data_IF_485353014674
#
_entry.id   IF_485353014674
#
_cell.length_a   1.000
_cell.length_b   1.000
_cell.length_c   1.000
_cell.angle_alpha   90.00
_cell.angle_beta   90.00
_cell.angle_gamma   90.00
#
_symmetry.space_group_name_H-M   'P 1'
#
loop_
_entity.id
_entity.type
_entity.pdbx_description
1 polymer ?
#
# COMPACT_ATOMS: atom_id res chain seq x y z
N UNK A 1 -11.36 17.70 -21.57
CA UNK A 1 -12.04 18.26 -20.24
C UNK A 1 -11.24 19.65 -20.21
N UNK A 2 -12.46 20.91 -20.33
CA UNK A 2 -12.11 22.43 -20.14
C UNK A 2 -11.71 22.19 -18.74
N UNK A 3 -10.64 23.82 -18.92
CA UNK A 3 -9.83 24.15 -18.36
C UNK A 3 -10.45 24.95 -17.01
N UNK A 4 -11.77 23.91 -16.39
CA UNK A 4 -12.00 24.26 -15.18
C UNK A 4 -12.39 23.64 -14.22
N UNK A 5 -12.36 22.01 -14.64
CA UNK A 5 -12.46 20.61 -13.50
C UNK A 5 -11.77 20.73 -12.56
N UNK A 6 -12.29 21.28 -11.51
CA UNK A 6 -11.51 21.08 -9.92
C UNK A 6 -12.23 19.86 -9.13
N UNK A 7 -11.35 19.20 -9.25
CA UNK A 7 -11.98 17.93 -8.13
C UNK A 7 -11.57 18.10 -6.85
N UNK A 8 -12.36 18.25 -5.85
CA UNK A 8 -12.21 18.22 -4.77
C UNK A 8 -11.12 17.03 -3.85
N UNK A 9 -10.58 17.43 -3.34
CA UNK A 9 -9.77 16.16 -2.08
C UNK A 9 -10.87 15.02 -1.10
N UNK A 10 -10.63 14.04 -1.58
CA UNK A 10 -10.90 13.37 -0.41
C UNK A 10 -10.61 13.50 0.73
N UNK A 11 -10.77 12.83 1.75
CA UNK A 11 -10.27 12.96 3.45
C UNK A 11 -9.23 12.47 3.14
N UNK A 12 -9.08 10.98 2.56
CA UNK A 12 -7.68 10.21 2.51
C UNK A 12 -6.92 10.36 1.58
N UNK A 13 -7.25 11.17 0.04
CA UNK A 13 -6.34 11.86 -0.93
C UNK A 13 -5.62 12.88 0.29
N UNK A 14 -6.10 13.50 0.81
CA UNK A 14 -5.28 14.87 1.46
C UNK A 14 -4.35 14.00 2.79
N UNK A 15 -4.79 13.32 3.50
CA UNK A 15 -3.93 12.21 4.45
C UNK A 15 -2.51 11.97 3.53
N UNK A 16 -2.76 11.26 2.15
CA UNK A 16 -1.76 10.90 1.34
C UNK A 16 -1.10 11.65 0.77
N UNK A 17 -1.46 13.08 0.49
CA UNK A 17 -0.53 14.31 -0.44
C UNK A 17 0.15 15.15 0.58
N UNK A 18 -0.34 15.08 1.56
CA UNK A 18 0.76 16.12 3.12
C UNK A 18 1.59 15.25 3.10
N UNK A 19 2.81 16.14 4.11
CA UNK A 19 3.67 15.15 4.69
C UNK A 19 3.07 15.35 6.28
N UNK A 20 1.28 14.47 6.14
CA UNK A 20 0.84 14.10 7.39
C UNK A 20 1.67 13.16 8.16
N UNK A 21 2.30 12.17 7.53
CA UNK A 21 2.58 11.00 8.45
C UNK A 21 4.57 11.45 8.33
N UNK A 22 4.91 12.51 7.61
CA UNK A 22 6.41 13.32 8.07
C UNK A 22 7.27 12.88 6.91
N UNK A 23 6.44 12.33 5.49
CA UNK A 23 6.86 11.95 4.55
C UNK A 23 5.95 12.34 3.42
N UNK A 24 6.13 12.17 2.06
CA UNK A 24 5.92 12.20 0.87
C UNK A 24 5.28 10.65 0.62
N UNK A 25 4.09 9.90 0.38
CA UNK A 25 3.68 8.96 0.17
C UNK A 25 3.77 8.37 -1.36
N UNK A 26 4.62 7.89 -1.45
CA UNK A 26 4.64 7.09 -2.56
C UNK A 26 5.24 5.73 -2.42
N UNK A 27 3.71 4.94 -3.73
CA UNK A 27 4.29 3.19 -3.61
C UNK A 27 4.77 2.99 -5.46
N UNK A 28 5.43 1.64 -5.16
CA UNK A 28 5.40 1.33 -7.09
C UNK A 28 5.38 0.36 -6.98
N UNK A 29 4.78 -0.60 -8.00
CA UNK A 29 4.50 -1.59 -8.39
C UNK A 29 5.41 -1.87 -9.50
N UNK A 30 6.18 -2.97 -9.39
CA UNK A 30 7.59 -3.36 -10.15
C UNK A 30 6.71 -4.41 -10.91
N UNK A 31 7.22 -4.95 -11.94
CA UNK A 31 7.16 -6.21 -13.11
C UNK A 31 8.28 -6.91 -13.45
N UNK A 32 8.53 -7.91 -13.06
CA UNK A 32 10.30 -8.29 -13.79
C UNK A 32 9.45 -9.32 -14.63
N UNK A 33 9.97 -9.15 -15.91
CA UNK A 33 9.61 -9.61 -17.41
C UNK A 33 10.69 -10.64 -18.13
N UNK A 34 10.67 -11.53 -18.70
CA UNK A 34 11.15 -12.34 -19.71
C UNK A 34 11.05 -11.81 -21.17
N UNK A 35 11.79 -11.55 -21.64
CA UNK A 35 11.91 -10.37 -23.00
C UNK A 35 12.12 -9.05 -22.99
N UNK A 36 11.97 -8.78 -24.24
CA UNK A 36 12.40 -7.57 -24.40
C UNK A 36 11.12 -6.10 -24.80
N UNK A 37 11.73 -5.30 -24.58
CA UNK A 37 10.51 -4.18 -24.98
C UNK A 37 10.94 -3.16 -25.99
N UNK A 38 9.33 -2.70 -26.81
CA UNK A 38 9.73 -1.82 -27.56
C UNK A 38 9.46 -0.22 -26.52
N UNK A 39 10.33 0.13 -26.92
CA UNK A 39 10.40 1.39 -25.27
C UNK A 39 9.91 2.21 -26.09
N UNK A 40 9.63 2.85 -27.65
CA UNK A 40 9.17 3.79 -27.82
C UNK A 40 7.30 3.42 -27.59
N UNK A 41 7.19 2.17 -28.38
CA UNK A 41 5.63 1.76 -28.16
C UNK A 41 5.25 1.72 -26.99
N UNK A 42 5.91 1.48 -25.76
CA UNK A 42 5.78 1.20 -24.81
C UNK A 42 5.47 2.55 -24.12
N UNK A 43 6.32 3.60 -24.60
CA UNK A 43 6.35 5.14 -23.85
C UNK A 43 4.38 5.95 -24.27
N UNK A 44 4.53 4.75 -25.73
CA UNK A 44 3.15 5.21 -26.44
C UNK A 44 1.65 4.80 -26.02
N UNK A 45 2.01 3.81 -25.57
CA UNK A 45 1.00 3.09 -24.55
C UNK A 45 1.14 3.57 -22.61
N UNK A 46 1.92 3.83 -21.96
CA UNK A 46 1.98 5.04 -21.32
C UNK A 46 0.98 6.13 -21.40
N UNK A 47 1.77 6.97 -22.02
CA UNK A 47 1.11 8.09 -22.56
C UNK A 47 -0.75 7.93 -22.84
N UNK A 48 -1.01 6.85 -23.79
CA UNK A 48 -2.53 6.66 -24.12
C UNK A 48 -3.43 5.89 -22.99
N UNK A 49 -2.69 5.34 -22.01
CA UNK A 49 -3.30 5.29 -20.77
C UNK A 49 -3.61 6.06 -20.22
N UNK A 50 -2.82 6.29 -20.23
CA UNK A 50 -3.48 8.22 -19.27
C UNK A 50 -4.15 8.65 -19.50
N UNK A 51 -4.35 8.90 -20.93
CA UNK A 51 -5.32 10.01 -21.09
C UNK A 51 -7.11 9.55 -20.66
N UNK A 52 -7.32 8.68 -19.80
CA UNK A 52 -8.20 7.88 -19.16
C UNK A 52 -7.82 7.65 -17.99
N UNK A 53 -7.32 8.71 -17.14
CA UNK A 53 -6.57 8.71 -15.71
C UNK A 53 -6.89 10.17 -15.26
N UNK A 54 -7.99 10.48 -15.41
CA UNK A 54 -8.06 12.18 -14.72
C UNK A 54 -6.92 12.89 -13.17
N UNK A 55 -6.91 11.90 -12.20
CA UNK A 55 -6.35 11.68 -11.18
C UNK A 55 -4.56 12.10 -11.34
N UNK A 56 -3.91 10.81 -12.61
CA UNK A 56 -2.73 10.58 -12.68
C UNK A 56 -2.21 11.87 -13.41
N UNK A 57 -2.99 12.42 -13.93
CA UNK A 57 -2.38 13.65 -15.52
C UNK A 57 -3.08 15.25 -14.39
N UNK A 58 -3.40 15.05 -13.04
CA UNK A 58 -3.34 16.04 -12.80
C UNK A 58 -2.58 16.82 -11.24
N UNK A 59 -2.53 17.83 -11.35
CA UNK A 59 -1.64 18.57 -10.29
C UNK A 59 -2.39 19.10 -9.19
N UNK A 60 -2.01 19.01 -7.59
CA UNK A 60 -2.56 18.95 -6.66
C UNK A 60 -2.78 20.41 -6.55
N UNK A 61 -3.38 21.42 -5.84
CA UNK A 61 -3.39 22.58 -4.99
C UNK A 61 -3.93 22.49 -3.44
N UNK A 62 -2.97 22.16 -2.60
CA UNK A 62 -3.01 21.55 -1.20
C UNK A 62 -3.30 22.88 -0.47
N UNK A 63 -4.52 22.81 0.48
CA UNK A 63 -4.83 23.57 1.58
C UNK A 63 -5.17 23.00 2.84
N UNK A 64 -5.28 23.95 3.95
CA UNK A 64 -5.05 22.97 5.16
C UNK A 64 -5.83 21.94 5.84
N UNK A 65 -6.91 22.07 4.55
CA UNK A 65 -7.91 20.85 5.33
C UNK A 65 -8.31 20.10 3.66
N UNK A 66 -8.99 18.80 3.28
CA UNK A 66 -9.29 18.21 2.16
C UNK A 66 -9.89 19.25 1.77
N UNK A 67 -11.26 19.87 2.54
CA UNK A 67 -11.96 20.45 2.07
C UNK A 67 -11.71 21.62 1.17
N UNK A 68 -10.51 22.49 1.27
CA UNK A 68 -9.95 23.20 0.47
C UNK A 68 -8.72 23.14 -0.44
N UNK A 69 -8.76 21.52 -0.34
CA UNK A 69 -7.67 21.25 -1.74
C UNK A 69 -8.15 20.41 -2.93
N UNK A 70 -7.77 20.65 -3.66
CA UNK A 70 -8.55 20.44 -5.21
C UNK A 70 -7.15 19.92 -6.13
N UNK A 71 -7.74 18.81 -6.74
CA UNK A 71 -7.25 18.46 -8.42
C UNK A 71 -7.45 19.43 -9.22
N UNK A 72 -6.32 19.89 -9.73
CA UNK A 72 -6.88 20.83 -11.92
C UNK A 72 -5.69 19.80 -12.60
N UNK A 73 -6.18 20.16 -13.34
CA UNK A 73 -5.34 19.86 -14.99
C UNK A 73 -4.54 20.31 -14.87
N UNK A 74 -3.18 19.41 -14.97
CA UNK A 74 -1.64 20.24 -15.08
C UNK A 74 -1.78 20.96 -16.32
N UNK A 75 -0.86 21.58 -16.50
CA UNK A 75 -0.10 22.62 -17.50
C UNK A 75 0.56 21.71 -18.42
N UNK A 76 1.30 20.96 -18.24
CA UNK A 76 2.28 19.49 -18.94
C UNK A 76 1.44 18.65 -18.27
N UNK A 77 0.71 17.12 -18.57
CA UNK A 77 0.57 16.58 -17.97
C UNK A 77 1.28 15.60 -18.49
N UNK A 78 3.21 15.58 -19.46
CA UNK A 78 3.76 14.16 -19.40
C UNK A 78 4.06 13.65 -18.17
N UNK A 79 4.34 12.69 -18.33
CA UNK A 79 4.80 11.57 -17.69
C UNK A 79 6.18 11.92 -17.36
N UNK A 80 7.20 11.59 -16.39
CA UNK A 80 8.64 11.09 -16.31
C UNK A 80 8.64 9.59 -16.97
N UNK A 81 9.20 9.43 -17.95
CA UNK A 81 9.39 8.13 -18.46
C UNK A 81 10.70 7.74 -18.64
N UNK A 82 11.46 6.87 -18.16
CA UNK A 82 12.70 7.05 -18.30
C UNK A 82 13.49 5.40 -18.11
N UNK A 83 14.43 5.06 -19.48
CA UNK A 83 14.79 3.74 -19.68
C UNK A 83 16.04 4.02 -18.96
N UNK A 84 17.10 3.11 -18.80
CA UNK A 84 17.93 3.10 -17.77
C UNK A 84 18.79 1.76 -18.53
N UNK A 85 20.14 1.91 -18.56
CA UNK A 85 21.02 0.96 -18.59
C UNK A 85 21.29 -0.28 -17.82
N UNK A 86 21.62 -1.33 -18.41
CA UNK A 86 22.21 -2.42 -17.68
C UNK A 86 20.99 -2.59 -16.16
N UNK A 87 21.58 -3.74 -15.37
CA UNK A 87 20.91 -4.60 -14.74
C UNK A 87 20.38 -3.30 -13.75
N UNK A 88 19.13 -3.16 -13.12
CA UNK A 88 18.67 -2.14 -11.99
C UNK A 88 20.04 -2.69 -10.79
N UNK A 89 20.65 -1.93 -10.33
CA UNK A 89 21.11 -2.04 -8.69
C UNK A 89 20.57 -2.33 -7.70
N UNK A 90 20.35 -3.68 -6.93
CA UNK A 90 20.09 -4.00 -5.87
C UNK A 90 20.35 -2.60 -5.03
N UNK A 91 19.59 -1.66 -4.96
CA UNK A 91 19.68 -0.50 -3.79
C UNK A 91 20.37 0.76 -4.13
N UNK A 92 21.07 0.99 -5.51
CA UNK A 92 21.63 2.93 -5.38
C UNK A 92 21.42 3.14 -6.98
N UNK A 93 21.96 2.61 -8.02
CA UNK A 93 22.12 3.37 -9.51
C UNK A 93 20.51 4.28 -9.93
N UNK A 94 20.49 3.41 -9.65
CA UNK A 94 18.63 4.09 -10.27
C UNK A 94 17.88 5.56 -9.58
N UNK A 95 17.95 5.16 -8.30
CA UNK A 95 17.42 6.35 -7.41
C UNK A 95 18.31 7.32 -6.68
N UNK A 96 19.45 7.66 -6.96
CA UNK A 96 20.47 8.93 -6.72
C UNK A 96 19.85 10.03 -6.71
N UNK A 97 18.96 10.20 -8.20
CA UNK A 97 18.15 11.41 -8.82
C UNK A 97 16.43 11.24 -8.60
N UNK A 98 16.49 10.48 -7.52
CA UNK A 98 14.72 10.26 -6.79
C UNK A 98 14.12 11.62 -6.31
N UNK A 99 13.79 12.44 -6.72
CA UNK A 99 13.14 13.22 -5.49
C UNK A 99 11.69 13.13 -5.66
N UNK A 100 11.32 12.93 -4.37
CA UNK A 100 9.67 12.75 -4.25
C UNK A 100 8.97 13.60 -5.42
N UNK A 101 7.66 12.89 -5.63
CA UNK A 101 6.80 13.32 -6.71
C UNK A 101 5.70 14.51 -6.20
N UNK A 102 6.04 15.42 -6.30
CA UNK A 102 5.66 16.79 -6.03
C UNK A 102 4.19 17.20 -6.95
N UNK A 103 3.33 16.99 -6.67
CA UNK A 103 1.55 17.76 -6.55
C UNK A 103 1.29 18.31 -7.20
N UNK A 104 2.30 19.22 -6.94
CA UNK A 104 1.96 20.93 -6.62
C UNK A 104 2.35 20.96 -8.66
N UNK A 105 3.32 20.69 -8.50
CA UNK A 105 4.31 20.80 -9.83
C UNK A 105 4.57 19.49 -11.12
N UNK A 106 4.52 18.24 -10.54
CA UNK A 106 4.38 17.17 -11.64
C UNK A 106 3.02 16.46 -11.56
N UNK A 107 2.76 15.65 -12.17
CA UNK A 107 1.56 14.66 -12.44
C UNK A 107 1.91 13.67 -11.21
N UNK A 108 1.15 12.69 -10.77
CA UNK A 108 1.09 11.61 -9.62
C UNK A 108 1.86 10.34 -9.97
N UNK A 109 2.68 10.65 -11.13
CA UNK A 109 3.04 9.58 -11.92
C UNK A 109 4.38 9.47 -12.54
N UNK A 110 5.21 8.06 -12.09
CA UNK A 110 6.37 8.00 -13.10
C UNK A 110 6.99 7.41 -13.27
N UNK A 111 7.85 6.58 -13.95
CA UNK A 111 7.62 5.05 -14.56
C UNK A 111 9.77 5.28 -15.05
N UNK A 112 10.24 3.95 -14.82
CA UNK A 112 11.28 3.59 -15.23
C UNK A 112 11.81 2.48 -15.40
N UNK A 113 11.92 2.02 -16.07
CA UNK A 113 12.79 0.82 -16.99
C UNK A 113 13.66 0.43 -17.22
N UNK A 114 14.31 -0.95 -16.95
CA UNK A 114 16.08 -1.56 -17.47
C UNK A 114 15.46 -2.70 -18.37
N UNK A 115 16.39 -2.73 -19.11
CA UNK A 115 16.37 -3.66 -20.26
C UNK A 115 17.80 -4.57 -19.79
N UNK A 116 18.06 -5.23 -20.03
CA UNK A 116 19.13 -6.13 -19.61
C UNK A 116 19.05 -7.83 -20.00
N UNK A 117 20.47 -8.64 -19.65
CA UNK A 117 20.44 -9.93 -20.01
C UNK A 117 20.97 -10.49 -18.65
N UNK A 118 20.57 -11.81 -18.39
CA UNK A 118 20.94 -12.88 -17.71
C UNK A 118 20.77 -13.86 -18.31
N UNK A 119 22.10 -14.53 -18.39
CA UNK A 119 22.37 -15.57 -19.21
C UNK A 119 22.04 -16.09 -20.62
N UNK A 120 22.12 -14.87 -20.86
CA UNK A 120 21.74 -14.62 -22.53
C UNK A 120 20.60 -14.09 -22.92
N UNK A 121 19.82 -14.62 -21.73
CA UNK A 121 18.18 -13.96 -22.20
C UNK A 121 17.69 -13.26 -21.82
N UNK A 122 16.65 -11.84 -22.80
CA UNK A 122 16.50 -10.84 -22.79
C UNK A 122 15.52 -10.75 -21.01
N UNK A 123 15.87 -9.89 -19.98
CA UNK A 123 15.02 -9.06 -19.48
C UNK A 123 14.55 -7.83 -19.10
N UNK A 124 13.51 -7.50 -18.79
CA UNK A 124 12.95 -6.59 -18.54
C UNK A 124 12.68 -6.12 -17.11
N UNK A 125 13.11 -5.36 -16.55
CA UNK A 125 12.30 -4.78 -15.12
C UNK A 125 12.14 -3.43 -15.34
N UNK A 126 10.03 -3.17 -14.96
CA UNK A 126 9.32 -2.10 -15.09
C UNK A 126 9.29 -1.46 -13.72
N UNK A 127 9.50 -0.12 -13.26
CA UNK A 127 8.76 -0.01 -11.89
C UNK A 127 7.67 1.30 -12.01
N UNK A 128 6.64 1.02 -11.76
CA UNK A 128 5.43 2.01 -12.05
C UNK A 128 5.16 2.93 -10.74
N UNK A 129 5.63 4.70 -10.79
CA UNK A 129 4.97 5.09 -9.20
C UNK A 129 4.25 5.92 -9.55
N UNK A 130 3.64 6.17 -7.71
CA UNK A 130 2.83 6.41 -8.25
C UNK A 130 2.27 7.00 -6.64
N UNK A 131 2.27 8.53 -6.89
CA UNK A 131 2.03 9.72 -5.59
C UNK A 131 0.75 8.60 -4.69
N UNK A 132 0.27 8.72 -3.63
CA UNK A 132 -0.63 7.87 -3.33
C UNK A 132 -1.59 8.26 -3.09
N UNK A 133 -1.52 10.18 -3.31
CA UNK A 133 -3.16 10.65 -3.43
C UNK A 133 -3.73 10.19 -4.51
N UNK A 134 -2.84 9.99 -5.52
CA UNK A 134 -3.61 10.14 -7.24
C UNK A 134 -4.32 8.50 -7.15
N UNK A 135 -4.15 7.34 -6.47
CA UNK A 135 -4.62 6.23 -6.60
C UNK A 135 -4.25 5.61 -5.27
N UNK A 136 -4.70 4.41 -5.32
CA UNK A 136 -4.71 3.44 -4.46
C UNK A 136 -4.00 1.67 -5.13
N UNK A 137 -3.14 0.97 -4.57
CA UNK A 137 -3.06 -0.13 -4.86
C UNK A 137 -3.73 -0.89 -6.14
N UNK A 138 -5.18 -0.98 -6.24
CA UNK A 138 -6.16 -1.59 -7.33
C UNK A 138 -6.29 -0.62 -8.20
N UNK A 139 -5.99 1.25 -7.80
CA UNK A 139 -5.50 1.44 -8.97
C UNK A 139 -4.94 1.27 -9.96
N UNK A 140 -3.53 1.46 -9.24
CA UNK A 140 -2.72 1.69 -10.12
C UNK A 140 -2.49 -0.37 -10.82
N UNK A 141 -3.05 -1.31 -10.19
CA UNK A 141 -2.81 -2.52 -10.81
C UNK A 141 -3.76 -2.64 -12.40
N UNK A 142 -4.90 -1.43 -12.36
CA UNK A 142 -5.98 -1.20 -13.32
C UNK A 142 -5.00 -0.46 -14.09
N UNK A 143 -4.08 0.42 -13.75
CA UNK A 143 -3.99 1.53 -14.97
C UNK A 143 -2.53 1.18 -15.46
N UNK A 144 -1.84 -0.23 -15.02
CA UNK A 144 -0.75 -1.11 -15.68
C UNK A 144 -1.48 -2.01 -16.26
N UNK A 145 -2.98 -2.49 -16.68
CA UNK A 145 -3.16 -3.67 -17.26
C UNK A 145 -3.86 -2.74 -18.66
N UNK A 146 -3.89 -1.23 -18.19
CA UNK A 146 -4.74 -0.46 -19.71
C UNK A 146 -3.39 -0.21 -20.18
N UNK A 147 -2.21 0.05 -19.75
CA UNK A 147 -0.67 0.37 -20.50
C UNK A 147 -0.42 -1.15 -21.32
N UNK A 148 -0.36 -2.25 -20.36
CA UNK A 148 -0.04 -3.38 -21.23
C UNK A 148 -1.11 -3.96 -22.65
N UNK A 149 -2.52 -3.96 -22.37
CA UNK A 149 -3.34 -3.45 -23.35
C UNK A 149 -2.91 -2.34 -24.66
N UNK A 150 -2.65 -1.57 -24.41
CA UNK A 150 -2.37 -0.40 -25.33
C UNK A 150 -1.08 -0.73 -25.81
N UNK A 151 -0.17 -1.18 -25.34
CA UNK A 151 1.04 -1.90 -25.73
C UNK A 151 1.02 -2.88 -26.81
N UNK A 152 0.06 -3.48 -26.58
CA UNK A 152 -0.97 -4.76 -27.40
C UNK A 152 -1.26 -4.19 -28.86
N UNK A 153 -2.14 -3.13 -28.39
CA UNK A 153 -2.81 -3.01 -29.23
C UNK A 153 -2.26 -2.26 -30.95
N UNK A 154 -1.60 -1.34 -30.29
CA UNK A 154 -0.31 -0.26 -30.81
C UNK A 154 0.59 -1.41 -31.89
N UNK A 155 0.69 -2.67 -31.33
CA UNK A 155 1.51 -3.31 -32.23
C UNK A 155 0.47 -4.69 -32.97
N UNK A 156 -0.47 -5.06 -32.72
CA UNK A 156 -1.39 -6.06 -33.43
C UNK A 156 -2.72 -5.39 -33.86
N UNK A 157 -2.66 -3.76 -33.68
CA UNK A 157 -3.80 -3.18 -34.39
C UNK A 157 -5.21 -3.88 -33.59
N UNK A 158 -5.27 -5.00 -32.92
CA UNK A 158 -6.24 -5.02 -32.59
C UNK A 158 -6.21 -6.03 -30.62
N UNK A 159 -7.28 -5.58 -30.02
CA UNK A 159 -7.28 -6.00 -28.88
C UNK A 159 -8.33 -6.30 -28.38
N UNK A 160 -8.34 -7.72 -27.45
CA UNK A 160 -10.33 -8.21 -27.55
C UNK A 160 -10.65 -7.50 -26.96
N UNK A 161 -10.16 -6.78 -25.18
CA UNK A 161 -11.07 -5.85 -24.61
C UNK A 161 -9.72 -4.97 -24.20
N UNK A 162 -10.05 -3.39 -24.35
CA UNK A 162 -9.44 -2.36 -23.56
C UNK A 162 -10.33 -2.54 -22.16
N UNK A 163 -9.85 -2.29 -20.92
CA UNK A 163 -10.41 -1.27 -19.92
C UNK A 163 -11.38 0.00 -20.63
N UNK A 164 -12.44 -0.59 -19.76
CA UNK A 164 -13.27 0.63 -20.07
C UNK A 164 -13.05 1.46 -18.83
N UNK A 165 -12.98 2.86 -18.77
CA UNK A 165 -13.05 3.56 -17.69
C UNK A 165 -14.12 4.50 -17.73
N UNK A 166 -14.88 5.08 -16.91
CA UNK A 166 -15.92 6.26 -16.86
C UNK A 166 -15.39 7.64 -16.49
N UNK A 167 -14.89 8.20 -16.86
CA UNK A 167 -14.03 9.56 -16.15
C UNK A 167 -15.00 10.43 -15.38
N UNK A 168 -16.43 10.08 -15.57
CA UNK A 168 -17.38 10.75 -14.24
C UNK A 168 -17.53 9.60 -13.24
N UNK A 169 -17.10 8.36 -13.30
CA UNK A 169 -16.98 8.23 -12.10
C UNK A 169 -16.10 8.63 -10.89
N UNK A 170 -15.12 9.06 -11.39
CA UNK A 170 -13.91 9.65 -9.93
C UNK A 170 -15.24 10.73 -9.56
N UNK A 171 -16.18 11.16 -9.29
CA UNK A 171 -16.69 11.78 -8.63
C UNK A 171 -17.33 10.74 -7.59
N UNK A 172 -17.59 9.62 -7.86
CA UNK A 172 -18.32 8.39 -6.81
C UNK A 172 -17.24 7.93 -5.78
N UNK A 173 -15.71 8.55 -5.84
CA UNK A 173 -14.61 7.81 -5.30
C UNK A 173 -14.65 8.13 -3.74
N UNK A 174 -15.31 9.00 -3.41
CA UNK A 174 -15.45 9.31 -1.48
C UNK A 174 -17.18 8.66 -1.31
N UNK A 175 -17.80 8.31 -2.44
CA UNK A 175 -19.17 7.62 -2.18
C UNK A 175 -19.51 6.35 -1.72
N UNK A 176 -19.29 6.23 -0.09
CA UNK A 176 -19.39 4.77 0.24
C UNK A 176 -20.62 4.26 0.71
N UNK A 177 -21.02 3.14 0.53
CA UNK A 177 -22.33 2.32 1.23
C UNK A 177 -22.32 2.32 2.36
N UNK A 178 -22.65 3.06 3.60
CA UNK A 178 -22.90 2.96 4.54
C UNK A 178 -23.60 1.36 4.89
N UNK A 179 -23.42 0.52 5.74
CA UNK A 179 -24.26 -0.26 6.21
C UNK A 179 -25.67 0.52 6.90
N UNK A 180 -27.16 0.13 7.22
CA UNK A 180 -28.00 0.42 7.98
C UNK A 180 -27.81 -0.10 9.02
N UNK A 181 -27.90 0.68 10.28
CA UNK A 181 -28.19 -0.10 11.66
C UNK A 181 -29.35 0.11 12.09
N UNK A 182 -30.05 -0.28 13.14
CA UNK A 182 -30.78 0.13 14.00
C UNK A 182 -30.46 1.00 14.81
N UNK A 183 -31.32 1.90 15.46
CA UNK A 183 -30.93 2.93 15.94
C UNK A 183 -30.02 2.82 17.20
N UNK A 184 -30.45 2.08 18.13
CA UNK A 184 -29.70 2.06 18.99
C UNK A 184 -27.85 1.36 18.46
N UNK A 185 -28.08 0.71 17.98
CA UNK A 185 -27.07 0.27 17.41
C UNK A 185 -25.86 1.50 16.62
N UNK A 186 -26.84 2.39 15.97
CA UNK A 186 -26.32 3.13 15.48
C UNK A 186 -25.78 4.88 16.19
N UNK A 187 -26.58 4.99 17.56
CA UNK A 187 -26.07 5.17 18.49
C UNK A 187 -25.06 4.74 19.17
N UNK A 188 -25.11 3.76 19.70
CA UNK A 188 -23.72 3.06 20.33
C UNK A 188 -22.74 3.00 19.62
N UNK A 189 -22.75 3.03 18.04
CA UNK A 189 -21.77 3.06 17.37
C UNK A 189 -21.03 4.43 17.52
N UNK A 190 -21.37 5.28 17.31
CA UNK A 190 -21.04 6.97 17.06
C UNK A 190 -21.12 7.11 18.31
N UNK A 191 -21.07 6.90 19.43
CA UNK A 191 -21.29 7.72 20.35
C UNK A 191 -20.11 6.67 21.70
N UNK A 192 -19.69 5.75 21.56
CA UNK A 192 -18.79 4.68 22.08
C UNK A 192 -18.14 3.78 21.49
N UNK A 193 -18.04 3.20 20.55
CA UNK A 193 -17.30 2.43 19.71
C UNK A 193 -16.22 3.01 19.04
N UNK A 194 -16.78 4.42 18.21
CA UNK A 194 -15.93 5.04 17.62
C UNK A 194 -14.97 5.92 18.04
N UNK A 195 -15.46 6.68 19.48
CA UNK A 195 -14.79 7.61 20.19
C UNK A 195 -13.87 6.72 21.15
N UNK A 196 -14.02 5.53 21.47
CA UNK A 196 -13.04 4.90 21.96
C UNK A 196 -12.08 4.05 21.47
N UNK A 197 -12.32 3.67 19.71
CA UNK A 197 -11.29 3.22 19.22
C UNK A 197 -10.39 4.53 18.71
N UNK A 198 -11.29 5.49 18.56
CA UNK A 198 -10.02 7.15 17.85
C UNK A 198 -9.18 7.13 19.59
N UNK A 199 -9.69 6.92 20.68
CA UNK A 199 -9.29 7.48 21.98
C UNK A 199 -7.95 6.39 21.94
N UNK A 200 -8.29 5.23 21.86
CA UNK A 200 -7.05 3.92 22.47
C UNK A 200 -5.89 4.10 20.51
N UNK A 201 -6.52 4.51 19.44
CA UNK A 201 -5.38 4.20 18.28
C UNK A 201 -4.76 5.77 18.92
N UNK A 202 -4.94 7.47 19.58
CA UNK A 202 -4.65 8.30 19.96
C UNK A 202 -3.63 8.38 21.37
N UNK A 203 -4.16 7.30 21.91
CA UNK A 203 -3.87 7.15 23.21
C UNK A 203 -2.88 6.09 23.89
N UNK A 204 -2.96 5.10 22.50
CA UNK A 204 -1.94 3.96 23.05
C UNK A 204 -0.74 4.75 22.06
N UNK A 205 0.81 3.91 22.34
CA UNK A 205 1.83 4.08 21.53
C UNK A 205 2.07 2.67 21.37
N UNK A 206 2.21 2.49 19.76
CA UNK A 206 2.52 0.73 19.57
C UNK A 206 4.36 1.03 19.28
N UNK A 207 4.97 -0.12 19.42
CA UNK A 207 6.64 -0.23 19.66
C UNK A 207 7.00 -0.26 18.17
N UNK A 208 8.14 0.73 17.90
CA UNK A 208 8.52 1.21 16.88
C UNK A 208 9.59 -0.09 16.14
N UNK A 209 9.55 -0.70 14.73
CA UNK A 209 10.80 -1.41 14.76
C UNK A 209 11.89 -0.13 14.03
N UNK A 210 12.79 0.15 15.56
CA UNK A 210 13.83 1.27 14.85
C UNK A 210 15.26 -0.36 14.67
N UNK A 211 16.04 -0.04 14.15
CA UNK A 211 17.44 -0.42 14.37
C UNK A 211 18.65 1.01 14.28
N UNK A 212 18.58 1.20 15.35
CA UNK A 212 19.53 2.47 15.17
C UNK A 212 21.02 2.15 14.07
N UNK A 213 20.93 2.49 13.45
CA UNK A 213 22.03 2.69 12.48
C UNK A 213 22.35 4.05 12.71
N UNK A 214 24.21 4.41 13.04
CA UNK A 214 24.94 5.05 13.42
C UNK A 214 25.22 5.94 12.13
N UNK A 215 25.04 5.75 11.15
CA UNK A 215 25.32 6.75 9.41
C UNK A 215 24.39 7.75 9.37
N UNK A 216 25.29 9.09 9.22
CA UNK A 216 24.44 10.19 8.43
C UNK A 216 23.25 9.76 7.42
N UNK A 217 21.91 9.94 7.52
CA UNK A 217 20.93 9.79 6.39
C UNK A 217 21.77 10.89 5.11
N UNK A 218 22.04 9.85 4.24
CA UNK A 218 22.36 10.01 2.67
C UNK A 218 20.97 10.32 2.08
N UNK A 219 20.56 11.14 1.44
CA UNK A 219 19.20 11.15 0.62
C UNK A 219 18.64 9.96 0.26
N UNK A 220 19.57 9.24 -0.55
CA UNK A 220 19.53 7.86 -0.95
C UNK A 220 18.82 6.50 -0.20
N UNK A 221 19.28 6.84 1.23
CA UNK A 221 18.76 6.31 2.75
C UNK A 221 17.56 6.49 2.88
N UNK A 222 16.73 7.70 2.33
CA UNK A 222 15.10 8.00 2.62
C UNK A 222 14.23 7.51 1.65
N UNK A 223 14.50 6.95 0.58
CA UNK A 223 14.23 6.05 -0.32
C UNK A 223 13.71 4.53 -0.29
N UNK A 224 12.26 4.10 0.07
CA UNK A 224 11.90 2.56 0.58
C UNK A 224 12.90 1.41 -0.32
N UNK A 225 13.35 0.65 0.11
CA UNK A 225 13.46 -0.62 -0.83
C UNK A 225 13.04 -1.32 -0.24
N UNK A 226 13.26 -2.78 -1.49
CA UNK A 226 12.44 -4.19 -1.39
C UNK A 226 13.28 -5.19 -1.17
N UNK A 227 12.88 -6.31 0.05
CA UNK A 227 13.12 -7.47 -0.33
C UNK A 227 11.55 -8.60 -0.30
N UNK A 228 12.17 -9.71 -1.52
CA UNK A 228 10.78 -10.01 -1.71
C UNK A 228 11.14 -11.68 -1.73
N UNK A 229 9.80 -12.80 -1.51
CA UNK A 229 9.87 -14.02 -2.45
C UNK A 229 8.44 -14.23 -3.05
N UNK A 230 8.37 -15.17 -3.92
CA UNK A 230 7.11 -15.73 -4.22
C UNK A 230 6.96 -17.18 -4.10
N UNK A 231 6.00 -17.54 -3.35
CA UNK A 231 6.04 -19.17 -2.86
C UNK A 231 5.23 -20.04 -3.84
N UNK A 232 5.31 -21.20 -4.45
CA UNK A 232 4.98 -21.88 -5.11
C UNK A 232 3.56 -22.01 -5.18
N UNK A 233 3.08 -22.48 -6.68
CA UNK A 233 1.27 -22.42 -6.53
C UNK A 233 0.95 -23.58 -5.35
N UNK A 234 1.63 -24.59 -4.96
CA UNK A 234 1.26 -25.73 -4.17
C UNK A 234 1.42 -24.81 -2.85
N UNK A 235 2.81 -24.21 -2.15
CA UNK A 235 2.73 -24.06 -1.10
C UNK A 235 1.31 -22.70 -1.04
N UNK A 236 0.97 -21.81 -1.89
CA UNK A 236 -0.24 -21.07 -2.04
C UNK A 236 -1.30 -22.27 -1.44
N UNK A 237 -1.71 -22.75 -2.30
CA UNK A 237 -2.97 -23.65 -2.22
C UNK A 237 -2.72 -24.25 -0.93
N UNK A 238 -2.32 -24.83 -0.57
CA UNK A 238 -1.75 -25.21 1.24
C UNK A 238 -2.33 -23.89 2.13
N UNK A 239 -1.51 -23.40 2.01
CA UNK A 239 -2.27 -21.78 3.14
C UNK A 239 -3.77 -21.51 2.82
N UNK A 240 -4.01 -21.20 1.70
CA UNK A 240 -5.43 -21.48 1.61
C UNK A 240 -6.57 -22.25 1.94
N UNK A 241 -5.98 -23.28 2.04
CA UNK A 241 -6.78 -24.49 2.43
C UNK A 241 -6.77 -24.71 3.66
N UNK A 242 -5.79 -24.42 4.68
CA UNK A 242 -5.33 -24.27 5.85
C UNK A 242 -5.99 -23.22 6.38
N UNK A 243 -6.14 -21.86 5.56
CA UNK A 243 -6.78 -20.94 6.19
C UNK A 243 -8.73 -21.12 6.46
N UNK A 244 -9.29 -21.84 5.22
CA UNK A 244 -10.10 -22.49 5.17
C UNK A 244 -10.85 -23.49 5.73
N UNK A 245 -9.73 -24.29 6.49
CA UNK A 245 -10.53 -25.39 7.58
C UNK A 245 -10.02 -24.97 9.10
N UNK A 246 -9.54 -24.27 9.37
CA UNK A 246 -9.97 -22.86 10.69
C UNK A 246 -11.11 -21.65 10.63
N UNK A 247 -11.85 -21.59 9.27
CA UNK A 247 -12.90 -20.44 9.21
C UNK A 247 -12.53 -19.45 8.99
N UNK A 248 -10.63 -19.36 8.91
CA UNK A 248 -10.31 -17.94 8.66
C UNK A 248 -10.01 -17.52 7.22
N UNK A 249 -9.37 -16.36 6.75
CA UNK A 249 -9.05 -15.64 5.77
C UNK A 249 -7.62 -16.00 5.90
N UNK A 250 -7.03 -16.23 4.43
CA UNK A 250 -5.16 -16.28 4.57
C UNK A 250 -4.66 -14.70 5.23
N UNK A 251 -5.20 -13.64 4.97
CA UNK A 251 -4.88 -12.87 5.59
C UNK A 251 -4.67 -12.63 7.17
N UNK A 252 -5.79 -13.92 7.60
CA UNK A 252 -5.87 -13.66 8.98
C UNK A 252 -4.16 -14.53 8.73
N UNK A 253 -4.40 -15.47 8.53
CA UNK A 253 -3.29 -16.22 9.44
C UNK A 253 -1.90 -15.85 8.96
N UNK A 254 -1.34 -14.89 7.37
CA UNK A 254 -0.84 -14.26 6.78
C UNK A 254 -0.44 -12.87 8.33
N UNK A 255 -1.14 -12.64 9.02
CA UNK A 255 -1.34 -11.75 9.80
C UNK A 255 -1.03 -11.99 11.11
N UNK A 256 -1.11 -13.45 11.27
CA UNK A 256 -0.78 -14.01 12.61
C UNK A 256 0.55 -14.53 12.60
N UNK A 257 0.97 -15.07 11.52
CA UNK A 257 2.44 -15.58 11.70
C UNK A 257 3.21 -14.04 11.48
N UNK A 258 2.96 -13.17 10.96
CA UNK A 258 4.04 -11.43 10.88
C UNK A 258 3.77 -11.19 12.88
N UNK A 259 2.24 -11.23 13.00
CA UNK A 259 2.60 -10.98 14.41
C UNK A 259 3.87 -11.64 15.65
N UNK A 260 3.53 -13.14 15.17
CA UNK A 260 4.85 -13.48 15.98
C UNK A 260 5.97 -13.30 15.46
N UNK A 261 6.11 -13.14 14.11
CA UNK A 261 7.98 -12.48 13.33
C UNK A 261 8.35 -11.21 14.26
N UNK A 262 6.88 -10.61 14.42
CA UNK A 262 7.32 -8.72 15.08
C UNK A 262 7.26 -9.12 16.63
N UNK A 263 6.78 -9.94 17.12
CA UNK A 263 7.06 -10.69 18.80
C UNK A 263 8.83 -10.97 18.65
N UNK A 264 9.06 -12.05 17.97
CA UNK A 264 10.31 -12.30 18.09
C UNK A 264 11.61 -11.57 17.93
N UNK A 265 11.21 -10.48 17.10
CA UNK A 265 12.36 -9.11 16.66
C UNK A 265 12.23 -8.29 17.52
N UNK A 266 11.32 -7.78 17.97
CA UNK A 266 11.57 -7.19 18.55
C UNK A 266 11.90 -7.11 20.44
N UNK A 267 11.74 -8.21 20.35
CA UNK A 267 12.60 -8.82 22.01
C UNK A 267 13.78 -9.46 21.62
N UNK A 268 14.25 -9.93 20.52
CA UNK A 268 15.77 -9.58 20.14
C UNK A 268 16.48 -8.32 20.12
N UNK A 269 15.61 -7.55 20.06
CA UNK A 269 16.29 -5.92 19.17
C UNK A 269 15.94 -4.72 20.20
N UNK A 270 15.49 -5.41 21.32
CA UNK A 270 14.94 -4.00 22.52
C UNK A 270 16.20 -4.12 23.10
N UNK A 271 16.76 -2.66 22.86
CA UNK A 271 18.21 -1.90 23.61
C UNK A 271 18.13 -1.61 24.98
N UNK A 272 16.80 -1.68 25.30
CA UNK A 272 16.27 -0.76 26.53
C UNK A 272 16.26 -1.89 27.73
N UNK A 273 16.92 -2.21 27.78
CA UNK A 273 17.23 -3.54 29.20
C UNK A 273 16.59 -3.22 30.17
N UNK A 274 15.69 -1.84 30.41
CA UNK A 274 15.35 -1.17 31.58
C UNK A 274 13.87 -0.35 31.35
N UNK A 275 13.34 -0.64 29.87
CA UNK A 275 11.97 -0.67 30.11
C UNK A 275 11.15 -1.53 29.76
N UNK A 276 10.93 -2.62 31.17
CA UNK A 276 9.91 -3.22 30.71
C UNK A 276 9.08 -3.41 29.46
N UNK A 277 8.94 -4.58 29.02
CA UNK A 277 8.54 -3.83 27.52
C UNK A 277 6.81 -4.77 28.06
N UNK A 278 6.88 -4.84 29.39
CA UNK A 278 5.15 -5.78 29.70
C UNK A 278 4.15 -4.22 29.15
N UNK A 279 3.26 -4.81 28.79
CA UNK A 279 2.32 -4.39 28.01
C UNK A 279 2.70 -3.01 26.64
N UNK A 280 3.67 -3.43 26.32
CA UNK A 280 4.17 -3.22 24.93
C UNK A 280 3.07 -3.37 23.68
N UNK A 281 2.90 -2.61 23.38
CA UNK A 281 1.51 -2.91 22.07
C UNK A 281 2.24 -3.29 20.68
N UNK A 282 2.05 -4.52 19.64
CA UNK A 282 2.03 -4.55 18.29
C UNK A 282 0.73 -3.84 17.83
N UNK A 283 1.04 -3.34 16.79
CA UNK A 283 -0.18 -2.87 15.92
C UNK A 283 -0.35 -3.57 14.38
N UNK A 284 -0.28 -3.86 14.17
CA UNK A 284 -0.69 -3.65 12.31
C UNK A 284 -1.76 -3.10 11.75
N UNK A 285 -1.16 -2.18 10.68
CA UNK A 285 -2.32 -1.31 9.91
C UNK A 285 -2.87 -2.60 8.82
N UNK A 286 -3.71 -2.70 8.55
CA UNK A 286 -4.58 -3.13 7.40
C UNK A 286 -5.56 -2.09 6.80
N UNK A 287 -4.41 -1.85 5.16
CA UNK A 287 -5.57 -0.88 4.44
C UNK A 287 -7.03 -1.72 4.13
N UNK A 288 -7.90 -1.10 3.49
CA UNK A 288 -9.06 -1.71 3.34
C UNK A 288 -9.81 -1.15 2.03
N UNK A 289 -9.64 -1.86 0.84
CA UNK A 289 -10.97 -1.60 0.17
C UNK A 289 -11.82 -0.91 -0.05
N UNK A 290 -12.23 0.33 -0.21
CA UNK A 290 -13.35 1.18 -0.04
C UNK A 290 -14.30 0.55 -1.17
N UNK A 291 -14.19 -0.17 -2.10
CA UNK A 291 -14.91 -0.08 -3.72
C UNK A 291 -16.01 -0.69 -3.60
N UNK A 292 -16.98 -0.95 -4.38
CA UNK A 292 -18.04 -1.48 -4.28
C UNK A 292 -18.73 -1.16 -5.97
N UNK A 293 -19.47 -1.80 -6.41
CA UNK A 293 -20.62 -1.71 -7.63
C UNK A 293 -20.66 -0.72 -8.24
N UNK A 294 -20.28 0.70 -7.58
CA UNK A 294 -20.65 1.92 -7.91
C UNK A 294 -19.03 2.39 -8.69
N UNK A 295 -18.02 1.94 -7.82
CA UNK A 295 -16.76 2.24 -8.39
C UNK A 295 -16.57 1.25 -9.71
N UNK A 296 -17.13 0.10 -10.50
CA UNK A 296 -16.54 -0.27 -11.13
C UNK A 296 -16.89 0.47 -12.39
N UNK A 297 -15.43 0.37 -13.53
CA UNK A 297 -14.90 1.07 -14.48
C UNK A 297 -14.25 2.47 -13.88
N UNK A 298 -14.33 2.82 -12.61
CA UNK A 298 -13.59 3.76 -12.54
C UNK A 298 -12.52 4.00 -12.78
N UNK A 299 -11.68 5.32 -12.97
CA UNK A 299 -10.32 5.28 -13.30
C UNK A 299 -9.61 5.26 -12.52
N UNK A 300 -8.04 4.88 -12.26
CA UNK A 300 -7.20 5.24 -11.29
C UNK A 300 -7.48 6.30 -10.04
N UNK A 301 -7.79 5.93 -9.13
CA UNK A 301 -8.29 6.73 -8.01
C UNK A 301 -7.97 5.91 -6.23
N UNK A 302 -7.71 7.05 -5.10
CA UNK A 302 -7.91 6.10 -4.38
C UNK A 302 -8.79 6.09 -3.35
N UNK A 303 -9.42 4.63 -3.24
CA UNK A 303 -10.51 4.41 -2.33
C UNK A 303 -10.15 2.90 -1.46
N UNK A 304 -9.54 3.47 -0.66
CA UNK A 304 -8.54 2.99 0.16
C UNK A 304 -9.30 3.83 1.50
N UNK A 305 -9.16 3.13 2.49
CA UNK A 305 -9.30 3.68 3.96
C UNK A 305 -7.97 2.09 4.76
N UNK A 306 -8.14 2.69 6.11
CA UNK A 306 -7.27 1.49 7.30
C UNK A 306 -7.69 1.32 8.37
N UNK A 307 -7.44 -0.03 8.79
CA UNK A 307 -8.53 -0.45 9.72
C UNK A 307 -7.38 -1.19 11.04
N UNK A 308 -7.14 -0.91 11.89
CA UNK A 308 -5.76 -2.19 12.57
C UNK A 308 -6.46 -3.52 13.27
N UNK A 309 -5.08 -4.30 13.48
CA UNK A 309 -5.36 -5.47 14.43
C UNK A 309 -4.28 -4.79 15.49
N UNK A 310 -4.56 -5.60 16.61
CA UNK A 310 -3.27 -5.00 17.97
C UNK A 310 -3.34 -6.13 19.15
N UNK A 311 -2.34 -6.49 18.99
CA UNK A 311 -2.12 -7.59 20.05
C UNK A 311 -0.57 -6.82 21.53
N UNK A 312 -0.87 -8.06 22.85
CA UNK A 312 0.30 -7.13 23.28
C UNK A 312 1.63 -7.69 23.43
N UNK A 313 2.38 -7.31 23.10
CA UNK A 313 3.80 -7.76 23.20
C UNK A 313 3.83 -9.48 24.26
N UNK A 314 4.01 -9.12 24.88
CA UNK A 314 3.58 -10.43 26.44
C UNK A 314 2.93 -11.53 25.89
N UNK A 315 2.01 -11.28 25.57
CA UNK A 315 1.25 -12.52 24.44
C UNK A 315 1.61 -13.47 23.66
N UNK A 316 2.69 -12.67 22.88
CA UNK A 316 3.18 -12.80 21.71
C UNK A 316 4.03 -14.22 22.03
N UNK A 317 4.91 -14.24 23.42
CA UNK A 317 5.53 -14.38 24.13
C UNK A 317 5.49 -15.78 24.93
N UNK A 318 4.13 -16.00 25.62
CA UNK A 318 4.11 -16.78 26.17
C UNK A 318 2.73 -17.89 25.45
N UNK A 319 2.83 -17.75 24.25
CA UNK A 319 1.79 -18.92 22.84
C UNK A 319 2.98 -19.90 23.18
N UNK A 320 2.44 -21.37 23.47
CA UNK A 320 3.08 -22.64 23.27
C UNK A 320 2.55 -22.60 21.51
N UNK A 321 2.65 -23.37 20.42
CA UNK A 321 2.50 -23.20 18.93
C UNK A 321 1.10 -23.98 18.61
N UNK A 322 0.47 -24.60 19.70
CA UNK A 322 -0.25 -25.86 19.73
C UNK A 322 -1.48 -25.20 20.06
N UNK A 323 -1.64 -24.24 20.68
CA UNK A 323 -3.25 -23.61 20.72
C UNK A 323 -2.96 -22.06 20.42
N UNK A 324 -3.97 -21.51 19.32
CA UNK A 324 -3.97 -20.09 18.62
C UNK A 324 -5.58 -19.67 19.00
N UNK A 325 -4.64 -19.13 20.51
CA UNK A 325 -5.65 -17.48 21.26
C UNK A 325 -5.34 -16.37 20.47
N UNK A 326 -4.24 -16.12 19.67
CA UNK A 326 -4.02 -15.54 18.72
C UNK A 326 -5.20 -15.46 17.52
N UNK A 327 -5.06 -16.47 16.98
CA UNK A 327 -5.95 -16.69 15.81
C UNK A 327 -7.46 -16.28 16.22
N UNK A 328 -7.74 -16.74 17.04
CA UNK A 328 -9.08 -16.11 17.67
C UNK A 328 -9.42 -14.49 18.12
N UNK A 329 -8.55 -14.51 18.62
CA UNK A 329 -8.46 -12.52 19.33
C UNK A 329 -8.46 -11.86 17.74
N UNK A 330 -7.60 -12.47 16.44
CA UNK A 330 -7.18 -11.57 15.40
C UNK A 330 -8.92 -11.92 14.64
N UNK A 331 -9.40 -12.83 14.48
CA UNK A 331 -11.00 -12.70 14.15
C UNK A 331 -11.81 -12.60 14.87
N UNK A 332 -11.72 -12.33 15.98
CA UNK A 332 -12.57 -11.25 16.71
C UNK A 332 -12.73 -9.54 16.40
N UNK A 333 -11.17 -9.39 16.33
CA UNK A 333 -11.02 -8.31 16.05
C UNK A 333 -11.84 -7.00 14.82
N UNK A 334 -11.21 -8.52 13.42
CA UNK A 334 -11.70 -8.93 12.44
C UNK A 334 -13.41 -8.32 11.95
N UNK A 335 -13.92 -9.19 12.77
CA UNK A 335 -15.70 -9.32 12.77
C UNK A 335 -15.96 -8.08 13.72
N UNK A 336 -15.30 -7.72 14.45
CA UNK A 336 -16.09 -6.74 15.00
C UNK A 336 -15.63 -5.32 14.17
N UNK A 337 -14.39 -5.13 13.77
CA UNK A 337 -13.92 -3.83 12.78
C UNK A 337 -15.57 -3.91 11.26
N UNK A 338 -15.45 -5.36 11.13
CA UNK A 338 -16.77 -5.61 10.20
C UNK A 338 -18.25 -4.97 10.44
N UNK A 339 -18.26 -5.65 11.31
CA UNK A 339 -19.59 -4.89 12.40
C UNK A 339 -19.78 -3.50 12.68
N UNK A 340 -18.92 -2.79 12.80
CA UNK A 340 -18.98 -1.65 13.47
C UNK A 340 -18.74 -0.70 12.38
N UNK A 341 -18.24 -1.05 11.14
CA UNK A 341 -17.36 -0.78 10.01
C UNK A 341 -16.77 0.74 10.72
N UNK A 342 -15.35 0.15 11.10
CA UNK A 342 -14.36 0.95 11.51
C UNK A 342 -13.18 1.06 10.49
N UNK A 343 -13.50 0.56 9.59
CA UNK A 343 -12.53 1.24 8.14
C UNK A 343 -12.67 2.61 7.98
N UNK A 344 -13.93 2.93 7.85
CA UNK A 344 -14.59 3.94 7.86
C UNK A 344 -14.25 5.14 8.84
N UNK A 345 -13.56 4.81 9.94
CA UNK A 345 -13.72 5.84 11.08
C UNK A 345 -12.86 6.63 11.18
N UNK A 346 -11.41 6.62 9.80
CA UNK A 346 -10.50 7.57 9.81
C UNK A 346 -10.78 8.31 8.55
N UNK A 347 -11.96 8.34 7.66
CA UNK A 347 -12.07 9.23 7.25
C UNK A 347 -12.60 10.16 7.71
N UNK A 348 -13.87 9.29 8.27
CA UNK A 348 -14.96 10.35 9.20
C UNK A 348 -14.01 11.43 10.48
N UNK A 349 -12.73 10.45 10.95
CA UNK A 349 -12.59 11.84 12.12
C UNK A 349 -11.56 12.84 11.05
N UNK A 350 -10.61 12.76 9.46
CA UNK A 350 -10.43 13.59 9.10
C UNK A 350 -11.68 15.08 8.69
N UNK A 351 -12.79 14.08 8.35
CA UNK A 351 -14.00 15.08 7.66
C UNK A 351 -14.26 15.90 9.23
N UNK A 352 -14.58 15.17 10.30
CA UNK A 352 -14.79 15.98 11.92
C UNK A 352 -13.64 17.18 11.98
N UNK A 353 -12.49 16.53 11.91
CA UNK A 353 -11.24 18.04 11.75
C UNK A 353 -11.15 18.97 11.01
N UNK A 354 -11.87 18.46 9.63
CA UNK A 354 -11.93 19.59 8.82
C UNK A 354 -13.12 20.42 8.79
N UNK A 355 -14.26 20.16 9.69
CA UNK A 355 -15.48 21.00 9.94
C UNK A 355 -15.11 21.90 11.28
N UNK A 356 -13.83 21.42 12.13
CA UNK A 356 -13.60 21.73 13.21
C UNK A 356 -12.58 22.91 13.06
N UNK A 357 -11.53 22.96 11.74
CA UNK A 357 -10.57 23.65 11.54
C UNK A 357 -10.66 25.10 11.58
N UNK A 358 -11.75 25.99 11.53
CA UNK A 358 -12.18 27.18 11.81
C UNK A 358 -11.72 27.56 12.93
N UNK A 359 -12.68 26.84 14.11
CA UNK A 359 -12.62 26.87 15.54
C UNK A 359 -11.26 26.57 15.98
N UNK A 360 -10.30 26.06 15.45
CA UNK A 360 -9.01 25.17 15.81
C UNK A 360 -8.14 26.54 15.24
N UNK A 361 -7.86 27.04 14.57
CA UNK A 361 -7.55 28.24 13.69
C UNK A 361 -8.14 29.64 14.48
N UNK A 362 -9.34 29.92 14.89
CA UNK A 362 -9.45 31.01 16.36
C UNK A 362 -8.56 30.73 17.70
N UNK A 363 -8.57 29.79 18.11
CA UNK A 363 -8.06 29.58 19.27
C UNK A 363 -6.37 29.63 18.85
N UNK A 364 -5.66 29.22 17.72
CA UNK A 364 -4.37 29.48 17.39
C UNK A 364 -3.95 30.83 16.91
N UNK A 365 -4.57 31.57 17.09
CA UNK A 365 -4.42 32.84 16.19
C UNK A 365 -4.02 33.88 17.65
N UNK A 366 -3.52 33.37 19.03
CA UNK A 366 -2.48 33.75 20.04
C UNK A 366 -1.41 33.22 20.11
N UNK A 367 -1.06 31.74 19.60
CA UNK A 367 0.14 31.12 19.53
C UNK A 367 0.92 30.75 17.98
N UNK A 368 1.42 32.13 17.28
CA UNK A 368 2.25 32.10 16.21
C UNK A 368 3.63 30.59 17.17
N UNK A 369 4.18 30.24 16.03
CA UNK A 369 5.51 29.26 16.55
C UNK A 369 4.95 27.52 17.36
N UNK A 370 4.87 26.58 17.27
CA UNK A 370 5.11 25.34 17.52
C UNK A 370 3.98 24.53 17.83
N UNK A 371 2.54 25.02 17.01
CA UNK A 371 1.93 23.72 16.81
C UNK A 371 2.26 22.96 15.78
N UNK A 372 3.43 22.07 15.75
CA UNK A 372 3.59 20.94 14.82
C UNK A 372 2.09 20.41 14.50
N UNK A 373 2.09 20.71 13.36
CA UNK A 373 1.08 18.94 12.81
C UNK A 373 1.17 17.88 13.75
N UNK A 374 -0.16 17.11 13.87
CA UNK A 374 0.00 15.90 14.60
C UNK A 374 1.11 15.00 14.06
N UNK A 375 2.33 15.61 13.28
CA UNK A 375 3.67 15.30 12.77
C UNK A 375 4.01 14.61 13.82
N UNK A 376 4.33 13.19 13.70
CA UNK A 376 5.48 12.58 14.27
C UNK A 376 4.66 11.44 15.44
N UNK A 377 3.75 11.55 15.93
CA UNK A 377 3.24 10.35 16.58
C UNK A 377 2.98 8.65 15.59
N UNK A 378 3.97 7.78 16.35
CA UNK A 378 3.72 6.37 15.73
C UNK A 378 2.62 5.83 16.16
N UNK A 379 1.37 5.74 14.57
CA UNK A 379 0.22 4.73 15.05
C UNK A 379 0.02 3.41 14.72
N UNK A 380 1.13 3.32 14.56
CA UNK A 380 1.24 1.44 14.26
C UNK A 380 2.82 1.25 13.96
N UNK A 381 2.70 -0.30 14.55
CA UNK A 381 4.44 -0.90 14.03
C UNK A 381 4.86 -1.00 12.94
N UNK A 382 4.00 -1.52 12.14
CA UNK A 382 4.12 -2.10 10.51
C UNK A 382 2.57 -1.79 10.05
N UNK A 383 2.47 -1.84 8.72
CA UNK A 383 1.32 -2.37 7.69
C UNK A 383 1.73 -3.81 7.16
N UNK A 384 0.08 -4.29 7.10
CA UNK A 384 0.68 -5.30 6.16
C UNK A 384 -0.81 -5.09 4.96
N UNK A 385 -0.14 -4.82 3.74
CA UNK A 385 -1.28 -4.16 3.21
C UNK A 385 -1.49 -5.90 1.63
N UNK A 386 -2.56 -6.25 1.66
CA UNK A 386 -3.03 -7.23 0.46
C UNK A 386 -3.83 -6.75 -1.17
N UNK A 387 -3.09 -6.92 -2.03
CA UNK A 387 -3.45 -6.30 -3.22
C UNK A 387 -4.23 -7.42 -3.93
N UNK A 388 -4.52 -8.93 -3.13
CA UNK A 388 -5.15 -9.64 -3.60
C UNK A 388 -5.25 -10.32 -4.93
N UNK A 389 -5.48 -10.61 -6.23
CA UNK A 389 -5.14 -11.27 -7.24
C UNK A 389 -4.86 -10.20 -8.22
N UNK A 390 -3.70 -9.83 -8.57
CA UNK A 390 -3.10 -8.63 -9.44
C UNK A 390 -3.37 -8.85 -10.88
N UNK A 391 -3.03 -8.03 -12.24
CA UNK A 391 -2.97 -8.81 -13.69
C UNK A 391 -4.16 -9.41 -13.73
N UNK A 392 -5.31 -9.46 -13.06
CA UNK A 392 -6.50 -10.59 -13.48
C UNK A 392 -7.83 -10.39 -13.91
N UNK A 393 -7.52 -8.87 -14.76
CA UNK A 393 -8.57 -8.41 -15.38
C UNK A 393 -9.23 -9.11 -16.64
N UNK A 394 -8.33 -10.17 -17.17
CA UNK A 394 -9.33 -10.71 -18.06
C UNK A 394 -8.77 -10.21 -19.74
N UNK A 395 -8.36 -8.76 -19.51
CA UNK A 395 -8.27 -8.39 -20.76
C UNK A 395 -6.83 -8.63 -21.71
N UNK A 396 -5.78 -9.13 -20.86
CA UNK A 396 -4.47 -9.71 -21.48
C UNK A 396 -4.72 -11.19 -21.29
N UNK A 397 -3.99 -11.46 -22.89
CA UNK A 397 -3.56 -12.43 -23.22
C UNK A 397 -2.57 -13.98 -21.88
N UNK A 398 -3.42 -14.85 -21.53
CA UNK A 398 -2.57 -15.54 -20.53
C UNK A 398 -2.11 -16.63 -21.23
N UNK A 399 -1.29 -17.40 -20.81
CA UNK A 399 -0.36 -18.64 -21.66
C UNK A 399 0.13 -19.28 -20.21
N UNK A 400 -0.71 -19.68 -20.02
CA UNK A 400 0.00 -20.98 -18.83
C UNK A 400 -0.47 -20.44 -17.25
N UNK A 401 -1.31 -19.15 -17.29
CA UNK A 401 -1.42 -18.44 -15.91
C UNK A 401 -0.28 -17.24 -16.37
N UNK A 402 0.90 -17.49 -17.38
CA UNK A 402 1.42 -16.24 -17.34
C UNK A 402 0.95 -15.13 -18.39
N UNK A 403 0.84 -13.85 -18.08
CA UNK A 403 0.84 -12.59 -19.11
C UNK A 403 2.00 -12.44 -19.97
N UNK A 404 1.54 -12.63 -20.92
CA UNK A 404 2.38 -13.08 -22.40
C UNK A 404 2.03 -11.64 -23.02
N UNK A 405 2.60 -10.66 -23.52
CA UNK A 405 2.45 -9.13 -24.50
C UNK A 405 3.79 -8.89 -25.29
N UNK A 406 2.97 -9.50 -26.40
CA UNK A 406 4.34 -9.57 -27.48
C UNK A 406 5.38 -10.48 -27.19
N UNK A 407 6.62 -10.18 -26.94
CA UNK A 407 7.81 -10.86 -26.59
C UNK A 407 8.22 -10.91 -25.28
N UNK A 408 6.79 -9.87 -24.40
CA UNK A 408 7.30 -9.67 -22.70
C UNK A 408 6.45 -10.77 -22.38
N UNK A 409 7.25 -11.42 -21.24
CA UNK A 409 6.37 -12.71 -20.11
C UNK A 409 6.20 -11.89 -19.03
N UNK A 410 5.59 -11.69 -18.20
CA UNK A 410 5.41 -11.57 -16.78
C UNK A 410 5.35 -12.39 -16.30
N UNK A 411 6.69 -12.43 -15.00
CA UNK A 411 6.98 -13.66 -14.12
C UNK A 411 6.84 -12.84 -13.41
N UNK A 412 6.78 -12.19 -12.04
CA UNK A 412 6.36 -12.06 -10.95
C UNK A 412 5.81 -10.27 -10.91
N UNK A 413 5.50 -9.97 -9.81
CA UNK A 413 4.85 -8.28 -10.03
C UNK A 413 5.54 -8.63 -8.55
N UNK A 414 5.39 -7.29 -8.16
CA UNK A 414 6.09 -7.10 -6.50
C UNK A 414 5.44 -5.47 -6.12
N UNK A 415 5.37 -5.32 -4.89
CA UNK A 415 5.00 -3.74 -3.83
C UNK A 415 6.09 -3.75 -3.34
N UNK A 416 6.45 -2.23 -3.92
CA UNK A 416 7.01 -1.04 -3.12
C UNK A 416 6.21 -0.53 -2.35
N UNK A 417 5.85 -0.63 -0.88
CA UNK A 417 5.35 -0.03 0.14
C UNK A 417 6.11 1.38 0.27
N UNK A 418 4.91 3.23 0.76
CA UNK A 418 5.69 3.38 1.16
C UNK A 418 6.57 3.43 2.73
N UNK A 419 7.45 3.85 2.79
CA UNK A 419 8.32 3.85 4.26
C UNK A 419 8.39 5.25 4.58
N UNK A 420 8.27 5.42 6.19
CA UNK A 420 8.72 6.27 6.93
C UNK A 420 9.85 6.55 8.14
N UNK A 421 10.12 7.95 8.63
CA UNK A 421 10.87 7.52 10.17
C UNK A 421 9.74 6.68 11.01
N UNK A 422 8.46 6.61 10.98
CA UNK A 422 7.08 5.91 11.51
C UNK A 422 7.07 4.61 11.53
N UNK A 423 7.11 4.51 10.30
CA UNK A 423 6.77 3.30 9.59
C UNK A 423 8.12 2.66 8.56
N UNK A 424 8.76 2.21 9.26
CA UNK A 424 10.41 2.53 8.87
C UNK A 424 10.60 0.78 7.96
N UNK A 425 9.32 -0.11 8.23
CA UNK A 425 9.54 -1.24 7.47
C UNK A 425 7.92 -1.51 7.30
N UNK A 426 7.55 -2.09 5.95
CA UNK A 426 6.07 -2.58 6.01
C UNK A 426 5.96 -3.64 4.74
N UNK A 427 4.99 -4.37 5.30
CA UNK A 427 4.99 -5.84 4.52
C UNK A 427 3.91 -5.48 3.58
N UNK A 428 3.96 -6.76 2.40
CA UNK A 428 2.84 -6.69 1.35
C UNK A 428 2.69 -7.90 0.88
N UNK A 429 1.66 -8.14 -0.02
CA UNK A 429 1.10 -9.68 -0.12
C UNK A 429 0.54 -9.34 -1.86
N UNK A 430 0.66 -10.09 -2.23
CA UNK A 430 0.01 -10.05 -3.72
C UNK A 430 -0.04 -11.58 -4.54
N UNK A 431 -0.96 -11.79 -5.26
CA UNK A 431 -1.06 -13.18 -5.53
C UNK A 431 -1.07 -13.26 -7.11
N UNK A 432 -0.08 -13.60 -7.87
CA UNK A 432 -0.10 -13.75 -9.13
C UNK A 432 0.01 -15.14 -9.42
N UNK A 433 -0.69 -15.17 -10.51
CA UNK A 433 -0.78 -16.85 -11.66
C UNK A 433 -0.81 -17.87 -10.10
N UNK A 434 -1.48 -17.32 -9.46
CA UNK A 434 -1.85 -18.44 -8.20
C UNK A 434 -0.78 -18.57 -6.99
N UNK A 435 0.41 -17.60 -7.42
CA UNK A 435 1.32 -17.89 -6.72
C UNK A 435 1.59 -16.73 -5.68
N UNK A 436 1.53 -16.79 -4.10
CA UNK A 436 1.76 -15.03 -3.17
C UNK A 436 3.20 -15.57 -2.99
N UNK A 437 3.11 -13.70 -3.33
CA UNK A 437 4.72 -13.27 -3.76
C UNK A 437 3.79 -12.56 -2.14
N UNK A 438 5.21 -12.40 -1.25
CA UNK A 438 5.53 -11.99 0.31
C UNK A 438 6.35 -10.39 0.22
N UNK A 439 5.97 -9.35 0.05
CA UNK A 439 7.13 -8.29 -0.06
C UNK A 439 7.11 -7.55 1.05
N UNK A 440 8.70 -7.43 1.48
CA UNK A 440 9.01 -6.59 2.38
C UNK A 440 9.80 -5.00 2.11
N UNK A 441 8.83 -3.92 2.57
CA UNK A 441 9.82 -2.32 2.16
C UNK A 441 10.18 -1.90 2.99
N UNK A 442 11.15 -1.14 2.98
CA UNK A 442 12.09 -1.38 4.33
C UNK A 442 12.95 0.53 3.95
N UNK A 443 13.28 0.93 5.08
CA UNK A 443 13.58 2.33 5.13
C UNK A 443 15.47 1.92 5.12
N UNK A 444 16.13 2.07 4.37
CA UNK A 444 17.69 2.05 4.23
C UNK A 444 17.74 2.75 5.93
N UNK A 445 17.71 3.62 5.73
CA UNK A 445 18.52 4.93 6.98
C UNK A 445 17.87 3.59 8.52
N UNK A 446 16.95 3.39 8.50
CA UNK A 446 16.00 2.68 9.83
C UNK A 446 16.59 1.31 9.94
N UNK A 447 16.53 0.44 8.91
CA UNK A 447 16.82 -0.78 9.06
C UNK A 447 17.49 -1.22 8.02
N UNK A 448 18.24 -2.71 8.37
CA UNK A 448 19.64 -2.97 6.92
C UNK A 448 18.71 -3.92 6.33
N UNK A 449 19.17 -3.87 5.05
CA UNK A 449 19.09 -4.86 4.23
C UNK A 449 18.79 -6.59 4.89
N UNK A 450 20.10 -7.06 5.67
CA UNK A 450 20.03 -8.17 6.32
C UNK A 450 18.60 -8.32 7.12
N UNK A 451 18.56 -7.34 7.66
CA UNK A 451 17.49 -7.67 8.83
C UNK A 451 16.23 -7.63 8.11
N UNK A 452 16.19 -6.95 7.29
CA UNK A 452 14.64 -7.11 6.02
C UNK A 452 14.05 -8.38 6.13
N UNK A 453 15.75 -8.87 5.03
CA UNK A 453 15.79 -10.32 4.44
C UNK A 453 15.33 -11.22 6.10
N UNK A 454 15.97 -11.20 6.76
CA UNK A 454 15.90 -11.71 7.89
C UNK A 454 14.58 -12.04 8.80
N UNK A 455 13.69 -10.72 8.41
CA UNK A 455 12.37 -10.98 8.76
C UNK A 455 11.39 -11.44 7.40
N UNK A 456 11.87 -11.38 6.28
CA UNK A 456 10.92 -11.81 5.07
C UNK A 456 11.30 -13.60 5.27
N UNK A 457 12.30 -13.67 5.72
CA UNK A 457 12.73 -15.76 5.90
C UNK A 457 11.87 -15.95 6.86
N UNK A 458 12.02 -15.35 8.25
CA UNK A 458 11.51 -15.75 9.12
C UNK A 458 9.88 -15.62 9.11
N UNK A 459 9.28 -15.05 8.19
CA UNK A 459 7.48 -14.33 8.11
C UNK A 459 7.03 -16.18 7.08
N UNK A 460 8.57 -16.25 6.02
CA UNK A 460 8.08 -17.02 4.81
C UNK A 460 8.19 -18.23 5.83
N UNK A 461 9.45 -18.81 6.45
CA UNK A 461 9.36 -20.14 7.10
C UNK A 461 8.08 -20.32 7.91
N UNK A 462 7.48 -19.72 9.05
CA UNK A 462 6.56 -19.77 9.94
C UNK A 462 5.33 -19.72 9.08
N UNK A 463 5.07 -19.18 8.02
CA UNK A 463 4.01 -19.19 7.18
C UNK A 463 3.72 -21.50 6.70
N UNK A 464 5.08 -21.51 6.12
CA UNK A 464 5.35 -22.99 5.30
C UNK A 464 4.78 -23.72 6.82
N UNK A 465 5.94 -23.95 7.79
CA UNK A 465 5.94 -24.54 9.01
C UNK A 465 4.36 -24.90 9.75
N UNK A 466 4.03 -23.64 9.83
CA UNK A 466 2.73 -23.76 10.38
C UNK A 466 1.29 -24.38 9.03
N UNK A 467 1.48 -24.48 7.84
CA UNK A 467 0.59 -24.90 7.03
C UNK A 467 1.34 -26.72 6.65
N UNK A 468 2.23 -27.33 7.23
CA UNK A 468 2.53 -28.18 7.05
C UNK A 468 2.08 -29.06 8.21
N UNK A 469 2.79 -28.63 9.81
CA UNK A 469 1.73 -29.03 10.73
C UNK A 469 0.44 -29.03 10.58
N UNK A 470 -0.29 -28.48 10.49
CA UNK A 470 -2.03 -28.59 10.22
C UNK A 470 -2.58 -28.97 9.00
N UNK A 471 -1.69 -29.52 8.01
CA UNK A 471 -2.14 -30.49 6.99
C UNK A 471 -2.39 -32.05 7.88
N UNK A 472 -3.71 -32.19 7.72
CA UNK A 472 -4.68 -33.47 8.22
C UNK A 472 -3.62 -34.79 7.54
#
# INVERSE_FOLDING_TARGET
>A
MGSSDLFKFTPFEWTMSNEFLGSVIEFAIRLYCTGQVDTERFNTAIVSALKQQPLLQANASIGPTHSSSYWQAAADPAPVIRWLDGKPAIGRAALEDFQPINLEREIGFRFYGWQFQIDGQPQTEMRFIFQHACCDGKGAVSFIEDVLCQYKLLKEGTCSALPKFDGNRILLRDQHTLRSYPLADRIWRTFVVRPRRAANMLLTRPVSMHCTTNDSPDVSAMVARQCSVTLSQEATEKIGAYAHSLGATTNLILARELFHVLGDYLKTNSTDANKSLTNSLVRILIPYSLRNERHQFMPAANCVSMAYLETKLDSLCQESQESSPLLEDLMEQFAFIEKWQLQYAWIEAIRAYARLWPLIGLLKRGREKSVGRPVGRQVATTVLSNLGRVLSGGCLPNCKGKIVVDSLEIETVHLILPCTDKLSVNFAVNFYRDCLTLDISYLPSMVTRETAQDLLDSWRCRILDTVERGSP
#
